data_IF_410956048750
#
_entry.id   IF_410956048750
#
_cell.length_a   1.000
_cell.length_b   1.000
_cell.length_c   1.000
_cell.angle_alpha   90.00
_cell.angle_beta   90.00
_cell.angle_gamma   90.00
#
_symmetry.space_group_name_H-M   'P 1'
#
loop_
_entity.id
_entity.type
_entity.pdbx_description
1 polymer ?
#
# COMPACT_ATOMS: atom_id res chain seq x y z
N UNK A 1 72.83 21.18 -16.71
CA UNK A 1 71.73 20.37 -16.20
C UNK A 1 70.73 21.39 -16.67
N UNK A 2 70.18 19.96 -18.03
CA UNK A 2 69.09 20.23 -18.70
C UNK A 2 67.57 21.20 -18.75
N UNK A 3 67.24 22.37 -19.73
CA UNK A 3 66.51 22.81 -19.01
C UNK A 3 64.92 21.65 -19.28
N UNK A 4 65.13 20.38 -19.86
CA UNK A 4 64.00 19.47 -19.94
C UNK A 4 63.36 19.28 -18.29
N UNK A 5 63.80 19.47 -17.09
CA UNK A 5 63.42 18.40 -16.44
C UNK A 5 63.03 19.49 -15.21
N UNK A 6 62.80 21.21 -15.99
CA UNK A 6 62.50 22.23 -14.78
C UNK A 6 61.03 22.46 -15.08
N UNK A 7 60.64 21.94 -16.60
CA UNK A 7 58.93 21.92 -16.32
C UNK A 7 58.60 20.57 -16.17
N UNK A 8 59.14 19.61 -16.00
CA UNK A 8 58.31 18.43 -15.06
C UNK A 8 57.64 18.69 -13.53
N UNK A 9 58.69 19.31 -13.44
CA UNK A 9 58.36 19.52 -11.48
C UNK A 9 57.20 20.64 -11.66
N UNK A 10 57.19 21.68 -11.90
CA UNK A 10 55.98 22.16 -12.39
C UNK A 10 54.66 21.44 -12.35
N UNK A 11 54.51 20.53 -13.49
CA UNK A 11 53.79 19.96 -13.77
C UNK A 11 52.83 19.26 -12.57
N UNK A 12 53.79 18.68 -11.68
CA UNK A 12 53.49 17.75 -10.53
C UNK A 12 52.83 18.72 -9.32
N UNK A 13 53.19 20.17 -9.14
CA UNK A 13 52.60 20.43 -8.50
C UNK A 13 51.35 21.61 -8.81
N UNK A 14 50.97 21.45 -9.18
CA UNK A 14 49.93 21.78 -10.14
C UNK A 14 48.73 20.68 -10.22
N UNK A 15 49.16 19.56 -10.15
CA UNK A 15 48.21 17.63 -10.35
C UNK A 15 47.93 18.11 -8.39
N UNK A 16 48.87 18.35 -7.53
CA UNK A 16 48.58 18.05 -6.29
C UNK A 16 47.63 19.42 -5.37
N UNK A 17 47.69 20.75 -5.70
CA UNK A 17 46.35 21.78 -5.69
C UNK A 17 44.99 21.38 -5.84
N UNK A 18 44.77 20.65 -6.93
CA UNK A 18 42.90 20.34 -7.19
C UNK A 18 42.66 19.59 -6.41
N UNK A 19 43.38 18.42 -5.66
CA UNK A 19 42.70 17.45 -4.85
C UNK A 19 42.22 17.80 -3.35
N UNK A 20 42.39 18.78 -3.02
CA UNK A 20 41.71 19.48 -1.56
C UNK A 20 40.73 19.77 -1.52
N UNK A 21 39.69 20.39 -2.96
CA UNK A 21 38.43 20.69 -2.81
C UNK A 21 36.93 20.33 -3.11
N UNK A 22 37.55 19.07 -3.18
CA UNK A 22 36.29 17.84 -3.78
C UNK A 22 36.11 17.21 -2.80
N UNK A 23 36.09 18.10 -1.17
CA UNK A 23 35.49 17.05 0.01
C UNK A 23 34.87 17.80 1.47
N UNK A 24 33.91 18.71 0.66
CA UNK A 24 32.73 19.63 1.29
C UNK A 24 31.69 19.73 0.43
N UNK A 25 30.72 18.88 -0.36
CA UNK A 25 29.96 19.31 -0.50
C UNK A 25 28.56 19.00 1.01
N UNK A 26 28.15 20.00 1.63
CA UNK A 26 27.21 19.86 2.58
C UNK A 26 26.22 19.10 1.55
N UNK A 27 25.82 18.08 2.38
CA UNK A 27 24.49 17.31 2.70
C UNK A 27 23.70 18.44 3.24
N UNK A 28 22.81 19.00 2.04
CA UNK A 28 21.79 19.62 2.86
C UNK A 28 20.65 18.50 2.75
N UNK A 29 19.97 18.19 4.34
CA UNK A 29 19.28 17.52 4.44
C UNK A 29 18.26 18.09 3.73
N UNK A 30 17.79 17.92 2.50
CA UNK A 30 16.58 17.86 2.12
C UNK A 30 15.52 17.87 3.15
N UNK A 31 14.99 18.07 4.05
CA UNK A 31 13.98 17.97 4.51
C UNK A 31 12.76 18.28 3.60
N UNK A 32 12.70 17.16 2.71
CA UNK A 32 11.53 17.33 2.09
C UNK A 32 10.13 17.55 2.98
N UNK A 33 9.76 18.56 2.14
CA UNK A 33 8.09 18.98 3.46
C UNK A 33 7.73 17.77 2.63
N UNK A 34 6.63 16.80 3.29
CA UNK A 34 5.99 15.88 3.29
C UNK A 34 5.02 16.54 2.29
N UNK A 35 4.54 16.29 1.35
CA UNK A 35 3.46 16.76 0.10
C UNK A 35 2.54 16.24 1.16
N UNK A 36 1.45 17.16 1.65
CA UNK A 36 0.20 16.78 1.50
C UNK A 36 -0.85 16.05 0.16
N UNK A 37 -1.19 14.78 0.25
CA UNK A 37 -1.60 14.44 -0.69
C UNK A 37 -3.31 15.08 -0.92
N UNK A 38 -3.97 14.85 -1.70
CA UNK A 38 -5.46 15.07 -2.04
C UNK A 38 -6.23 14.42 -1.25
N UNK A 39 -6.66 14.91 -0.22
CA UNK A 39 -7.83 13.78 -0.22
C UNK A 39 -9.52 13.67 -0.39
N UNK A 40 -9.94 12.50 -1.13
CA UNK A 40 -11.06 12.52 -2.23
C UNK A 40 -11.87 12.73 -0.98
N UNK A 41 -13.26 13.53 -1.22
CA UNK A 41 -14.25 14.11 -0.59
C UNK A 41 -14.80 12.72 0.01
N UNK A 42 -15.42 12.89 1.20
CA UNK A 42 -16.02 12.09 2.45
C UNK A 42 -17.43 11.82 1.62
N UNK A 43 -17.86 10.54 1.45
CA UNK A 43 -19.35 10.21 1.12
C UNK A 43 -20.26 10.95 1.76
N UNK A 44 -20.90 11.06 1.48
CA UNK A 44 -22.43 11.11 2.46
C UNK A 44 -23.71 10.45 1.58
N UNK A 45 -24.67 10.85 2.12
CA UNK A 45 -26.38 9.91 2.13
C UNK A 45 -26.65 10.18 0.49
N UNK A 46 -26.83 9.61 0.04
CA UNK A 46 -27.51 10.11 -1.85
C UNK A 46 -25.87 9.84 -2.56
N UNK A 47 -24.86 9.85 -2.21
CA UNK A 47 -23.96 9.50 -3.15
C UNK A 47 -23.90 8.05 -3.60
N UNK A 48 -23.28 8.27 -4.79
CA UNK A 48 -23.25 7.12 -5.71
C UNK A 48 -21.81 6.78 -5.47
N UNK A 49 -21.63 4.66 -5.37
CA UNK A 49 -20.25 4.58 -5.67
C UNK A 49 -20.32 3.29 -7.00
N UNK A 50 -19.71 2.62 -7.45
CA UNK A 50 -19.40 1.92 -8.44
C UNK A 50 -18.63 0.40 -7.96
N UNK A 51 -19.32 -0.47 -7.96
CA UNK A 51 -18.89 -2.42 -7.76
C UNK A 51 -17.79 -2.42 -8.82
N UNK A 52 -16.85 -2.90 -9.26
CA UNK A 52 -16.48 -3.16 -10.29
C UNK A 52 -15.49 -4.23 -9.80
N UNK A 53 -14.57 -5.18 -10.72
CA UNK A 53 -13.83 -6.14 -10.98
C UNK A 53 -12.82 -5.96 -11.81
N UNK A 54 -11.70 -4.98 -11.51
CA UNK A 54 -10.09 -4.71 -12.03
C UNK A 54 -9.64 -5.88 -12.16
N UNK A 55 -9.69 -7.34 -11.59
CA UNK A 55 -8.87 -8.42 -11.84
C UNK A 55 -9.22 -9.62 -11.73
N UNK A 56 -9.80 -10.89 -10.53
CA UNK A 56 -9.74 -11.63 -10.46
C UNK A 56 -11.58 -11.83 -10.81
N UNK A 57 -11.93 -13.37 -11.45
CA UNK A 57 -13.21 -13.76 -11.82
C UNK A 57 -14.11 -13.34 -10.58
N UNK A 58 -15.14 -13.09 -11.04
CA UNK A 58 -16.56 -13.16 -10.01
C UNK A 58 -17.50 -13.62 -10.70
N UNK A 59 -17.89 -14.85 -11.70
CA UNK A 59 -18.19 -15.22 -12.20
C UNK A 59 -19.10 -16.44 -11.15
N UNK A 60 -20.02 -17.05 -10.83
CA UNK A 60 -21.14 -17.59 -9.71
C UNK A 60 -20.47 -17.00 -8.55
N UNK A 61 -19.99 -15.31 -8.12
CA UNK A 61 -20.49 -14.72 -7.14
C UNK A 61 -21.54 -13.44 -7.17
N UNK A 62 -22.32 -13.39 -8.32
CA UNK A 62 -23.62 -12.60 -7.97
C UNK A 62 -24.43 -11.94 -6.93
N UNK A 63 -24.40 -13.27 -6.00
CA UNK A 63 -24.87 -13.16 -5.15
C UNK A 63 -24.39 -12.81 -3.75
N UNK A 64 -22.81 -12.59 -3.61
CA UNK A 64 -22.03 -12.09 -2.57
C UNK A 64 -22.41 -10.05 -3.44
N UNK A 65 -22.07 -10.31 -4.59
CA UNK A 65 -21.63 -9.08 -5.24
C UNK A 65 -23.15 -8.31 -4.73
N UNK A 66 -24.82 -9.01 -4.65
CA UNK A 66 -25.76 -8.04 -4.46
C UNK A 66 -26.08 -7.49 -2.80
N UNK A 67 -25.33 -8.81 -1.80
CA UNK A 67 -24.78 -8.30 -0.42
C UNK A 67 -23.99 -7.30 0.07
N UNK A 68 -23.06 -6.89 -0.74
CA UNK A 68 -21.72 -6.32 -1.04
C UNK A 68 -22.59 -4.63 -1.17
N UNK A 69 -23.39 -5.09 -2.43
CA UNK A 69 -24.34 -3.49 -3.01
C UNK A 69 -25.09 -3.11 -1.54
N UNK A 70 -26.16 -4.38 -0.92
CA UNK A 70 -27.08 -4.06 0.15
C UNK A 70 -26.56 -3.47 1.14
N UNK A 71 -25.18 -3.78 1.36
CA UNK A 71 -24.53 -3.20 2.77
C UNK A 71 -24.53 -1.38 2.43
N UNK A 72 -23.93 -0.89 1.28
CA UNK A 72 -23.73 -0.51 1.11
C UNK A 72 -24.85 0.58 0.87
N UNK A 73 -25.95 0.17 0.73
CA UNK A 73 -27.33 0.58 0.15
C UNK A 73 -27.85 1.24 1.67
N UNK A 74 -27.54 0.15 2.52
CA UNK A 74 -28.17 -0.21 4.17
C UNK A 74 -27.37 1.56 4.60
N UNK A 75 -26.39 1.98 4.25
CA UNK A 75 -25.75 3.21 4.43
C UNK A 75 -26.32 4.52 3.33
N UNK A 76 -26.88 4.22 3.03
CA UNK A 76 -28.16 5.57 2.12
C UNK A 76 -27.38 5.81 0.74
N UNK A 77 -26.04 4.62 0.37
CA UNK A 77 -25.61 5.10 -0.92
C UNK A 77 -26.20 4.77 -2.27
N UNK A 78 -25.89 5.49 -3.48
CA UNK A 78 -26.13 4.77 -4.30
C UNK A 78 -25.15 3.95 -5.32
N UNK A 79 -25.51 2.51 -5.10
CA UNK A 79 -24.48 1.34 -5.84
C UNK A 79 -24.59 1.03 -7.54
N UNK A 80 -23.84 1.20 -8.22
CA UNK A 80 -23.72 0.98 -9.81
C UNK A 80 -22.69 -0.15 -9.97
N UNK A 81 -23.44 -1.28 -10.31
CA UNK A 81 -22.07 -1.97 -10.85
C UNK A 81 -21.49 -2.14 -12.33
N UNK A 82 -20.37 -2.33 -12.09
CA UNK A 82 -19.51 -1.84 -13.63
C UNK A 82 -20.08 -3.07 -14.54
N UNK A 83 -19.91 -2.89 -16.05
CA UNK A 83 -20.66 -3.41 -17.12
C UNK A 83 -20.69 -4.28 -16.82
N UNK A 84 -18.88 -5.24 -17.21
CA UNK A 84 -18.28 -6.33 -17.45
C UNK A 84 -17.97 -6.78 -15.97
N UNK A 85 -18.57 -6.17 -14.33
CA UNK A 85 -17.97 -7.26 -13.68
C UNK A 85 -18.11 -8.51 -13.54
N UNK A 86 -19.22 -8.81 -13.69
CA UNK A 86 -19.05 -10.71 -14.22
C UNK A 86 -18.79 -11.51 -15.26
N UNK A 87 -17.69 -10.85 -16.38
CA UNK A 87 -17.29 -11.01 -17.44
C UNK A 87 -16.20 -12.41 -17.05
N UNK A 88 -15.53 -13.25 -17.79
CA UNK A 88 -14.94 -13.92 -17.54
C UNK A 88 -13.38 -13.84 -19.03
N UNK A 89 -12.45 -14.03 -18.69
CA UNK A 89 -11.36 -14.40 -19.12
C UNK A 89 -10.56 -15.20 -18.75
N UNK A 90 -10.24 -16.31 -19.01
CA UNK A 90 -9.67 -17.44 -18.28
C UNK A 90 -9.57 -17.22 -16.81
N UNK A 91 -8.10 -16.15 -16.49
CA UNK A 91 -8.33 -16.28 -14.91
C UNK A 91 -8.96 -14.73 -14.25
N UNK A 92 -9.59 -14.00 -15.55
CA UNK A 92 -9.57 -12.34 -15.27
C UNK A 92 -11.24 -12.45 -14.90
N UNK A 93 -11.56 -11.15 -14.70
CA UNK A 93 -13.08 -10.86 -14.71
C UNK A 93 -13.19 -10.47 -15.64
N UNK A 94 -13.12 -10.92 -17.08
CA UNK A 94 -13.31 -10.23 -18.57
C UNK A 94 -11.56 -9.80 -19.66
N UNK A 95 -11.28 -9.25 -20.11
CA UNK A 95 -10.19 -8.97 -21.03
C UNK A 95 -9.92 -7.94 -20.58
N UNK A 96 -8.51 -7.39 -20.52
CA UNK A 96 -7.76 -6.34 -20.45
C UNK A 96 -8.60 -4.87 -20.91
N UNK A 97 -9.07 -5.01 -21.90
CA UNK A 97 -10.00 -4.20 -22.70
C UNK A 97 -11.21 -3.79 -21.86
N UNK A 98 -11.94 -5.07 -21.35
CA UNK A 98 -13.21 -4.48 -21.34
C UNK A 98 -13.00 -4.01 -19.01
N UNK A 99 -12.18 -4.61 -18.83
CA UNK A 99 -11.80 -4.11 -17.43
C UNK A 99 -11.61 -2.37 -17.24
N UNK A 100 -10.87 -1.95 -18.28
CA UNK A 100 -10.15 -1.06 -18.52
C UNK A 100 -10.88 0.22 -18.73
N UNK A 101 -12.26 -0.69 -19.26
CA UNK A 101 -13.67 0.12 -19.69
C UNK A 101 -14.60 0.78 -18.87
N UNK A 102 -14.28 -0.22 -17.72
CA UNK A 102 -15.34 -0.51 -16.72
C UNK A 102 -14.86 0.71 -15.10
N UNK A 103 -13.21 0.29 -15.71
CA UNK A 103 -12.41 1.57 -14.80
C UNK A 103 -11.99 3.07 -15.19
N UNK A 104 -12.04 3.11 -16.52
CA UNK A 104 -12.19 4.15 -17.24
C UNK A 104 -13.23 5.04 -16.96
N UNK A 105 -14.31 4.66 -17.22
CA UNK A 105 -15.89 5.07 -17.33
C UNK A 105 -15.89 5.77 -15.95
N UNK A 106 -15.68 4.30 -14.59
CA UNK A 106 -15.73 4.75 -13.15
C UNK A 106 -14.76 6.35 -12.72
N UNK A 107 -13.80 6.61 -13.33
CA UNK A 107 -12.68 7.21 -13.26
C UNK A 107 -12.99 8.68 -13.55
N UNK A 108 -13.54 8.55 -15.14
CA UNK A 108 -14.22 9.86 -15.59
C UNK A 108 -15.59 10.04 -15.18
N UNK A 109 -16.43 9.57 -14.88
CA UNK A 109 -17.64 9.78 -14.07
C UNK A 109 -17.55 10.62 -12.49
N UNK A 110 -18.00 12.15 -12.84
CA UNK A 110 -17.80 12.74 -11.76
C UNK A 110 -18.78 12.70 -10.55
N UNK A 111 -20.06 12.48 -10.83
CA UNK A 111 -20.92 11.70 -10.20
C UNK A 111 -20.46 10.45 -9.29
N UNK A 112 -19.58 9.39 -9.66
CA UNK A 112 -18.75 8.47 -8.93
C UNK A 112 -17.99 8.51 -7.84
N UNK A 113 -18.34 8.75 -6.35
CA UNK A 113 -17.50 9.41 -5.12
C UNK A 113 -16.68 7.96 -5.31
N UNK A 114 -16.84 6.59 -5.22
CA UNK A 114 -15.82 5.54 -4.80
C UNK A 114 -15.94 4.71 -5.64
N UNK A 115 -14.90 3.97 -6.03
CA UNK A 115 -14.35 2.49 -6.90
C UNK A 115 -14.11 1.44 -5.91
N UNK A 116 -15.52 0.87 -5.61
CA UNK A 116 -14.96 -0.11 -5.12
C UNK A 116 -15.04 -1.44 -5.10
N UNK A 117 -13.01 -2.03 -5.08
CA UNK A 117 -13.19 -3.13 -5.86
C UNK A 117 -14.29 -4.50 -5.40
N UNK A 118 -14.63 -5.33 -6.14
CA UNK A 118 -15.52 -6.17 -5.75
C UNK A 118 -14.63 -7.61 -4.84
N UNK A 119 -13.09 -7.32 -6.18
CA UNK A 119 -12.37 -8.66 -5.65
C UNK A 119 -10.89 -8.01 -6.19
N UNK A 120 -10.04 -9.03 -5.75
CA UNK A 120 -8.65 -8.59 -5.73
C UNK A 120 -8.33 -9.85 -6.63
N UNK A 121 -7.56 -10.19 -6.34
CA UNK A 121 -6.69 -11.78 -6.91
C UNK A 121 -5.44 -11.20 -8.50
N UNK A 122 -5.51 -11.32 -9.21
CA UNK A 122 -4.33 -11.22 -10.32
C UNK A 122 -5.22 -10.21 -11.62
N UNK A 123 -4.58 -8.58 -11.45
CA UNK A 123 -4.49 -8.38 -13.09
C UNK A 123 -4.80 -6.97 -13.32
N UNK A 124 -4.36 -6.07 -11.79
CA UNK A 124 -5.04 -4.62 -11.42
C UNK A 124 -3.36 -4.35 -12.68
N UNK A 125 -2.37 -4.60 -12.78
CA UNK A 125 -1.17 -4.30 -13.26
C UNK A 125 -0.97 -4.14 -14.50
N UNK A 126 -2.15 -5.00 -15.04
CA UNK A 126 -2.27 -4.85 -16.66
C UNK A 126 -3.41 -3.97 -17.48
N UNK A 127 -3.99 -3.47 -16.74
CA UNK A 127 -4.89 -2.39 -17.00
C UNK A 127 -4.19 -1.10 -16.04
N UNK A 128 -3.66 -1.01 -15.22
CA UNK A 128 -3.17 0.11 -14.75
C UNK A 128 -2.34 1.33 -15.92
N UNK A 129 -1.56 0.88 -16.53
CA UNK A 129 -1.14 2.17 -17.87
C UNK A 129 -1.69 2.27 -18.66
N UNK A 130 -3.23 1.25 -18.44
CA UNK A 130 -3.86 1.78 -20.31
C UNK A 130 -4.91 2.87 -20.06
N UNK A 131 -5.10 3.12 -18.40
CA UNK A 131 -5.60 4.25 -17.63
C UNK A 131 -5.28 5.52 -18.21
N UNK A 132 -6.58 6.41 -18.59
CA UNK A 132 -5.87 8.23 -18.48
C UNK A 132 -6.98 8.53 -16.94
N UNK A 133 -6.15 9.00 -16.29
CA UNK A 133 -6.16 9.74 -14.68
C UNK A 133 -6.31 11.57 -15.17
N UNK A 134 -6.45 11.98 -16.22
CA UNK A 134 -7.25 13.40 -16.12
C UNK A 134 -7.72 13.80 -15.25
N UNK A 135 -9.07 12.95 -15.60
CA UNK A 135 -10.29 13.63 -15.14
C UNK A 135 -10.65 13.20 -13.47
N UNK A 136 -9.88 12.30 -13.48
CA UNK A 136 -9.74 11.15 -12.05
C UNK A 136 -9.03 12.63 -11.06
N UNK A 137 -7.87 12.98 -11.75
CA UNK A 137 -7.11 14.68 -11.20
C UNK A 137 -8.04 15.54 -10.56
N UNK A 138 -8.76 15.70 -11.78
CA UNK A 138 -10.03 16.71 -11.59
C UNK A 138 -10.58 16.75 -10.59
N UNK A 139 -11.41 15.52 -10.34
CA UNK A 139 -12.53 14.88 -9.77
C UNK A 139 -11.96 13.73 -9.10
N UNK A 140 -10.89 13.88 -8.07
CA UNK A 140 -10.60 12.60 -7.18
C UNK A 140 -11.73 12.02 -6.44
N UNK A 141 -11.84 10.46 -6.29
CA UNK A 141 -12.54 9.95 -5.89
C UNK A 141 -11.58 8.30 -5.14
N UNK A 142 -12.40 8.29 -3.96
CA UNK A 142 -11.67 6.80 -3.42
C UNK A 142 -11.32 5.50 -4.33
N UNK A 143 -10.40 4.99 -4.00
CA UNK A 143 -9.95 3.83 -4.59
C UNK A 143 -10.21 2.75 -3.64
N UNK A 144 -10.61 1.83 -3.15
CA UNK A 144 -10.98 0.98 -2.40
C UNK A 144 -10.35 -0.49 -2.69
N UNK A 145 -10.05 -1.22 -1.54
CA UNK A 145 -9.52 -2.52 -2.31
C UNK A 145 -8.29 -3.14 -0.92
N UNK A 146 -7.84 -4.02 -1.23
CA UNK A 146 -6.52 -4.49 -0.69
C UNK A 146 -5.94 -6.09 -1.62
N UNK A 147 -5.18 -6.66 -1.12
CA UNK A 147 -4.23 -7.13 -2.14
C UNK A 147 -3.64 -6.88 -3.28
N UNK A 148 -4.45 -7.31 -4.49
CA UNK A 148 -3.89 -6.97 -5.94
C UNK A 148 -4.19 -5.53 -6.19
N UNK A 149 -4.92 -4.85 -5.60
CA UNK A 149 -5.73 -3.47 -5.75
C UNK A 149 -4.29 -2.62 -5.12
N UNK A 150 -3.28 -3.16 -4.48
CA UNK A 150 -1.91 -2.63 -4.00
C UNK A 150 -1.62 -1.89 -5.47
N UNK A 151 -1.79 -2.48 -6.48
CA UNK A 151 -1.30 -1.82 -7.55
C UNK A 151 -1.48 -0.20 -7.81
N UNK A 152 -2.77 -0.28 -7.90
CA UNK A 152 -3.55 1.14 -7.99
C UNK A 152 -3.30 2.49 -6.84
N UNK A 153 -3.34 1.43 -5.52
CA UNK A 153 -2.81 2.43 -4.27
C UNK A 153 -1.34 2.86 -4.44
N UNK A 154 -0.20 2.43 -5.12
CA UNK A 154 0.87 2.79 -5.08
C UNK A 154 1.05 3.52 -6.87
N UNK A 155 0.21 3.61 -7.21
CA UNK A 155 0.49 4.43 -8.19
C UNK A 155 -0.25 5.74 -8.47
N UNK A 156 -1.77 5.76 -7.68
CA UNK A 156 -2.57 6.91 -7.05
C UNK A 156 -1.89 7.27 -6.09
N UNK A 157 -1.28 6.98 -5.26
CA UNK A 157 -0.32 8.05 -4.18
C UNK A 157 0.97 8.47 -5.26
N UNK A 158 1.73 8.04 -6.19
CA UNK A 158 2.41 8.84 -6.68
C UNK A 158 1.96 10.36 -7.61
N UNK A 159 0.47 9.69 -7.90
CA UNK A 159 -0.02 10.59 -8.77
C UNK A 159 -1.12 11.73 -7.70
N UNK A 160 -0.69 11.65 -6.31
CA UNK A 160 -0.86 12.72 -5.81
C UNK A 160 -2.16 13.08 -4.50
N UNK A 161 -3.05 11.40 -4.44
CA UNK A 161 -4.13 11.15 -4.17
C UNK A 161 -4.33 10.41 -2.97
N UNK A 162 -5.02 10.24 -1.87
CA UNK A 162 -5.20 9.55 -1.21
C UNK A 162 -5.98 8.28 -1.62
N UNK A 163 -5.87 7.03 -1.33
CA UNK A 163 -6.34 5.60 -1.44
C UNK A 163 -7.10 5.15 0.00
N UNK A 164 -7.79 3.95 -0.71
CA UNK A 164 -8.40 3.19 0.94
C UNK A 164 -7.73 1.54 0.81
N UNK A 165 -7.41 1.03 1.86
CA UNK A 165 -6.89 -0.07 1.83
C UNK A 165 -8.47 -0.80 2.65
N UNK A 166 -9.13 -1.56 2.37
CA UNK A 166 -10.20 -1.74 3.13
C UNK A 166 -11.00 -2.79 2.64
N UNK A 167 -11.93 -3.56 3.29
CA UNK A 167 -12.52 -4.79 2.87
C UNK A 167 -13.05 -4.62 1.10
N UNK A 168 -13.18 -5.49 0.29
CA UNK A 168 -13.79 -5.59 -0.98
C UNK A 168 -15.43 -6.29 -0.98
N UNK A 169 -15.74 -6.43 -2.03
CA UNK A 169 -17.07 -6.84 -1.88
C UNK A 169 -17.32 -8.38 -1.69
N UNK A 170 -16.77 -8.71 -1.93
CA UNK A 170 -16.04 -10.73 -1.69
C UNK A 170 -16.30 -10.64 -0.37
N UNK A 171 -15.58 -9.88 0.62
CA UNK A 171 -14.98 -9.61 2.19
C UNK A 171 -16.52 -10.03 2.83
N UNK A 172 -17.55 -9.83 1.88
CA UNK A 172 -19.30 -9.79 2.92
C UNK A 172 -19.72 -11.06 2.91
N UNK A 173 -19.14 -12.01 2.28
CA UNK A 173 -19.04 -13.51 2.82
C UNK A 173 -17.93 -14.63 3.71
N UNK A 174 -17.54 -13.31 4.57
CA UNK A 174 -17.06 -14.09 5.37
C UNK A 174 -17.69 -14.23 6.88
N UNK A 175 -17.28 -15.12 8.14
CA UNK A 175 -18.16 -14.77 8.93
C UNK A 175 -18.63 -13.60 9.72
N UNK A 176 -19.94 -13.23 9.93
CA UNK A 176 -20.29 -11.89 10.32
C UNK A 176 -19.54 -11.26 11.54
N UNK A 177 -19.17 -12.12 12.73
CA UNK A 177 -19.11 -11.94 13.86
C UNK A 177 -17.89 -11.58 13.98
N UNK A 178 -17.26 -11.90 12.99
CA UNK A 178 -15.42 -11.60 12.41
C UNK A 178 -14.86 -10.75 12.08
N UNK A 179 -15.98 -10.06 10.93
CA UNK A 179 -16.16 -8.80 9.98
C UNK A 179 -17.03 -7.18 10.22
N UNK A 180 -17.48 -6.90 11.63
CA UNK A 180 -17.50 -6.12 12.66
C UNK A 180 -16.60 -5.31 12.51
N UNK A 181 -15.50 -5.21 12.83
CA UNK A 181 -14.78 -3.96 13.08
C UNK A 181 -14.28 -4.07 11.73
N UNK A 182 -14.01 -4.93 10.83
CA UNK A 182 -13.59 -4.55 9.32
C UNK A 182 -14.86 -4.02 8.87
N UNK A 183 -16.02 -4.15 8.58
CA UNK A 183 -17.03 -3.13 8.20
C UNK A 183 -17.57 -1.91 9.08
N UNK A 184 -17.20 -2.00 10.03
CA UNK A 184 -17.28 -0.30 11.13
C UNK A 184 -16.29 0.21 10.09
N UNK A 185 -15.09 0.05 10.29
CA UNK A 185 -13.84 0.99 10.21
C UNK A 185 -13.54 1.18 8.63
N UNK A 186 -14.54 0.75 7.92
CA UNK A 186 -14.58 0.67 6.55
C UNK A 186 -15.74 2.17 6.20
N UNK A 187 -16.73 1.72 6.87
CA UNK A 187 -17.70 2.91 7.39
C UNK A 187 -16.94 4.04 7.37
N UNK A 188 -16.74 4.40 8.70
CA UNK A 188 -15.92 5.41 9.35
C UNK A 188 -14.64 5.94 8.25
N UNK A 189 -14.28 5.54 7.60
CA UNK A 189 -13.29 5.54 6.70
C UNK A 189 -14.03 6.27 5.29
N UNK A 190 -14.97 5.60 4.84
CA UNK A 190 -15.96 6.41 3.76
C UNK A 190 -16.57 7.30 4.42
N UNK A 191 -17.22 7.71 5.35
CA UNK A 191 -17.92 9.22 5.77
C UNK A 191 -16.79 10.26 6.92
N UNK A 192 -15.82 10.02 6.91
CA UNK A 192 -14.79 10.84 7.31
C UNK A 192 -15.05 10.79 8.83
N UNK A 193 -14.95 9.68 9.57
CA UNK A 193 -15.18 9.86 10.76
C UNK A 193 -13.78 9.78 11.10
N UNK A 194 -13.00 9.97 12.39
CA UNK A 194 -11.34 9.38 12.92
C UNK A 194 -11.20 8.01 12.75
N UNK A 195 -9.85 7.61 12.12
CA UNK A 195 -9.58 6.14 12.39
C UNK A 195 -8.78 6.29 13.52
N UNK A 196 -8.83 5.38 14.46
CA UNK A 196 -7.49 5.37 15.47
C UNK A 196 -7.70 4.10 15.90
N UNK A 197 -7.04 3.02 15.70
CA UNK A 197 -6.80 1.94 16.16
C UNK A 197 -5.67 1.71 17.70
N UNK A 198 -6.80 0.92 18.43
CA UNK A 198 -6.07 0.44 20.03
C UNK A 198 -6.07 -1.38 19.76
N UNK A 199 -4.48 -2.07 19.54
CA UNK A 199 -4.36 -3.11 19.92
C UNK A 199 -3.55 -3.94 20.43
N UNK A 200 -3.34 -5.04 21.13
CA UNK A 200 -2.72 -5.80 21.92
C UNK A 200 -1.14 -5.76 21.49
N UNK A 201 -0.25 -5.72 22.43
CA UNK A 201 1.28 -5.51 21.60
C UNK A 201 1.60 -6.93 21.72
N UNK A 202 2.07 -7.28 20.37
CA UNK A 202 2.87 -8.46 19.97
C UNK A 202 4.33 -8.34 20.50
N UNK A 203 5.01 -9.72 20.89
CA UNK A 203 6.18 -9.57 21.65
C UNK A 203 7.20 -9.74 20.76
N UNK A 204 7.26 -9.34 19.64
CA UNK A 204 7.74 -9.23 18.36
C UNK A 204 8.43 -7.96 17.63
N UNK A 205 7.66 -7.14 18.28
CA UNK A 205 7.38 -5.66 18.56
C UNK A 205 8.51 -4.80 18.92
N UNK A 206 9.10 -3.88 18.15
CA UNK A 206 10.57 -3.36 18.21
C UNK A 206 9.38 -1.44 18.44
N UNK A 207 9.59 -1.17 19.93
CA UNK A 207 9.07 -0.29 20.17
C UNK A 207 9.77 1.04 19.68
N UNK A 208 8.75 2.25 19.70
CA UNK A 208 9.22 3.21 19.48
C UNK A 208 7.59 3.98 19.11
N UNK A 209 7.95 5.24 18.82
CA UNK A 209 6.56 6.42 18.22
C UNK A 209 7.29 7.18 16.68
N UNK A 210 6.37 6.19 15.48
CA UNK A 210 6.50 7.02 14.48
C UNK A 210 5.58 7.96 13.57
N UNK A 211 5.74 9.00 12.75
CA UNK A 211 5.21 10.08 12.39
C UNK A 211 5.30 9.82 10.89
N UNK A 212 4.49 9.89 9.97
CA UNK A 212 4.32 9.82 8.60
C UNK A 212 2.77 9.63 8.20
N UNK A 213 3.40 9.88 6.84
CA UNK A 213 2.30 8.99 5.81
C UNK A 213 2.06 7.51 5.51
N UNK A 214 1.06 6.71 5.35
CA UNK A 214 0.87 5.20 5.89
C UNK A 214 0.57 5.00 4.21
N UNK A 215 1.28 3.98 3.60
CA UNK A 215 1.68 3.91 2.29
C UNK A 215 2.07 1.90 2.44
N UNK A 216 1.87 1.31 1.46
CA UNK A 216 2.50 0.16 1.37
C UNK A 216 1.00 -0.84 0.69
N UNK A 217 0.63 -2.37 1.39
CA UNK A 217 0.09 -3.39 1.02
C UNK A 217 0.38 -4.64 0.85
N UNK A 218 0.05 -5.15 -0.09
CA UNK A 218 0.57 -6.69 -0.59
C UNK A 218 1.90 -6.31 -0.78
N UNK A 219 2.82 -7.61 -0.54
CA UNK A 219 3.75 -7.99 0.05
C UNK A 219 4.65 -8.28 -1.69
N UNK A 220 3.91 -9.00 -2.42
CA UNK A 220 4.10 -9.66 -3.36
C UNK A 220 4.17 -8.12 -4.48
N UNK A 221 2.77 -7.45 -4.30
CA UNK A 221 2.74 -6.28 -5.18
C UNK A 221 3.68 -5.40 -5.29
N UNK A 222 3.95 -4.93 -4.04
CA UNK A 222 4.97 -3.93 -3.51
C UNK A 222 6.43 -4.29 -4.49
N UNK A 223 7.12 -5.79 -3.98
CA UNK A 223 7.72 -6.32 -4.65
C UNK A 223 8.07 -6.26 -6.07
N UNK A 224 6.69 -6.94 -7.10
CA UNK A 224 6.44 -6.66 -8.53
C UNK A 224 7.03 -5.25 -9.08
N UNK A 225 6.36 -4.22 -8.29
CA UNK A 225 6.77 -2.47 -9.02
C UNK A 225 7.80 -2.36 -8.92
N UNK A 226 8.93 -2.62 -8.06
CA UNK A 226 10.12 -2.34 -7.81
C UNK A 226 10.57 -1.81 -9.45
N UNK A 227 11.18 -0.24 -9.53
CA UNK A 227 11.35 -0.02 -10.82
C UNK A 227 10.63 0.63 -11.52
N UNK A 228 9.66 0.47 -11.26
CA UNK A 228 8.38 1.11 -12.39
C UNK A 228 7.82 1.97 -12.06
N UNK A 229 7.12 3.31 -12.55
CA UNK A 229 6.64 4.18 -11.99
C UNK A 229 5.52 4.24 -11.24
N UNK A 230 4.70 3.13 -10.45
CA UNK A 230 4.16 2.89 -9.90
C UNK A 230 4.95 2.52 -8.41
N UNK A 231 6.12 2.37 -8.47
CA UNK A 231 7.02 2.36 -7.26
C UNK A 231 7.13 3.10 -6.20
N UNK A 232 6.40 3.16 -4.88
CA UNK A 232 6.11 3.87 -3.66
C UNK A 232 7.32 4.48 -3.58
N UNK A 233 7.68 6.09 -3.18
CA UNK A 233 9.03 6.30 -2.43
C UNK A 233 7.93 6.49 -0.80
N UNK A 234 9.55 6.21 0.17
CA UNK A 234 8.58 5.61 1.41
C UNK A 234 9.57 6.37 2.07
N UNK A 235 9.88 7.62 1.68
CA UNK A 235 10.79 8.61 2.34
C UNK A 235 9.86 9.03 3.25
N UNK A 236 10.15 9.22 4.81
CA UNK A 236 9.44 9.75 5.75
C UNK A 236 8.10 9.37 6.14
N UNK A 237 7.80 7.98 5.50
CA UNK A 237 6.47 7.24 5.26
C UNK A 237 6.76 5.93 6.80
N UNK A 238 5.54 5.59 6.55
CA UNK A 238 5.11 4.14 7.75
C UNK A 238 4.69 3.15 6.61
N UNK A 239 5.36 2.28 6.87
CA UNK A 239 5.49 1.37 5.54
C UNK A 239 4.56 0.48 5.82
N UNK A 240 3.05 0.10 5.44
CA UNK A 240 2.48 -1.39 5.96
C UNK A 240 2.74 -2.64 5.04
N UNK A 241 2.43 -3.73 5.61
CA UNK A 241 2.92 -4.69 4.31
C UNK A 241 2.15 -5.93 5.09
N UNK A 242 1.07 -6.50 4.31
CA UNK A 242 0.65 -8.03 4.60
C UNK A 242 0.88 -8.72 3.40
N UNK A 243 0.66 -10.16 3.70
CA UNK A 243 1.02 -11.32 2.65
C UNK A 243 -0.16 -12.42 3.04
N UNK A 244 -0.20 -13.34 1.91
CA UNK A 244 -1.23 -14.25 1.59
C UNK A 244 -0.84 -15.32 0.70
N UNK A 245 -0.61 -16.70 1.22
CA UNK A 245 -0.33 -17.66 0.52
C UNK A 245 1.07 -18.14 -0.17
N UNK A 246 2.11 -17.69 0.39
CA UNK A 246 3.27 -17.70 -0.15
C UNK A 246 3.69 -18.75 0.49
N UNK A 247 5.50 -19.14 0.22
CA UNK A 247 6.17 -19.60 1.09
C UNK A 247 7.30 -18.92 1.69
N UNK A 248 7.60 -19.44 2.65
CA UNK A 248 8.48 -18.15 3.36
C UNK A 248 9.57 -17.81 2.67
N UNK A 249 10.24 -18.66 2.12
CA UNK A 249 11.65 -18.03 1.81
C UNK A 249 11.12 -16.78 0.04
N UNK A 250 9.56 -17.11 -0.32
CA UNK A 250 9.25 -15.95 -1.01
C UNK A 250 9.29 -14.79 -0.39
N UNK A 251 8.46 -14.74 0.82
CA UNK A 251 8.33 -13.99 1.64
C UNK A 251 10.25 -12.90 1.89
N UNK A 252 11.18 -13.87 2.18
CA UNK A 252 12.20 -13.55 2.54
C UNK A 252 12.84 -12.87 1.10
N UNK A 253 12.58 -13.10 0.06
CA UNK A 253 13.17 -13.15 -0.79
C UNK A 253 12.51 -11.54 -1.40
N UNK A 254 11.04 -11.12 -1.15
CA UNK A 254 9.95 -10.16 -1.58
C UNK A 254 10.68 -9.27 -0.41
N UNK A 255 11.28 -9.35 0.54
CA UNK A 255 11.66 -8.75 1.77
C UNK A 255 13.09 -7.80 1.85
N UNK A 256 13.97 -8.62 0.81
CA UNK A 256 14.97 -8.03 0.64
C UNK A 256 15.07 -7.68 -0.69
N UNK A 257 14.42 -7.62 -1.93
CA UNK A 257 13.91 -6.96 -2.87
C UNK A 257 13.94 -5.24 -2.46
N UNK A 258 12.84 -5.36 -1.62
CA UNK A 258 12.24 -4.05 -1.16
C UNK A 258 13.48 -3.24 -0.35
N UNK A 259 14.53 -4.47 0.50
CA UNK A 259 15.43 -3.94 1.67
C UNK A 259 16.81 -2.92 0.14
N UNK A 260 17.58 -3.95 -0.66
CA UNK A 260 17.74 -3.71 -1.68
C UNK A 260 17.69 -2.20 -2.53
N UNK A 261 16.51 -2.29 -3.16
CA UNK A 261 15.89 -1.19 -3.42
C UNK A 261 15.36 0.14 -2.57
N UNK A 262 15.95 0.10 -1.44
CA UNK A 262 16.12 1.44 -0.47
C UNK A 262 14.61 1.38 -0.11
N UNK A 263 13.82 0.56 -0.16
CA UNK A 263 12.24 1.06 0.97
C UNK A 263 12.08 1.34 2.50
N UNK A 264 13.18 0.84 2.99
CA UNK A 264 13.58 1.06 4.77
C UNK A 264 14.23 2.06 4.95
N UNK A 265 15.19 2.42 3.72
CA UNK A 265 16.30 3.08 4.02
C UNK A 265 15.99 4.25 5.03
N UNK A 266 15.19 5.21 4.76
CA UNK A 266 14.29 6.87 5.57
C UNK A 266 13.26 6.49 5.76
N UNK A 267 12.20 5.20 5.54
CA UNK A 267 10.96 5.30 6.33
C UNK A 267 11.11 5.47 7.87
N UNK A 268 10.00 6.03 8.50
CA UNK A 268 9.78 6.29 10.01
C UNK A 268 9.50 5.48 10.64
N UNK A 269 8.79 4.43 10.21
CA UNK A 269 7.92 3.08 10.73
C UNK A 269 7.70 2.02 9.83
N UNK A 270 7.65 0.83 10.33
CA UNK A 270 6.72 -0.17 9.85
C UNK A 270 5.88 -1.00 10.64
N UNK A 271 4.97 -1.22 9.73
CA UNK A 271 3.63 -2.28 9.93
C UNK A 271 3.64 -2.96 9.83
N UNK A 272 3.47 -4.39 9.89
CA UNK A 272 3.45 -6.04 9.74
C UNK A 272 1.62 -5.99 9.94
N UNK A 273 1.15 -6.37 8.88
CA UNK A 273 -0.84 -6.95 8.75
C UNK A 273 -0.58 -8.37 8.93
N UNK A 274 -1.72 -8.90 8.49
CA UNK A 274 -1.68 -10.13 7.87
C UNK A 274 -0.49 -11.02 7.45
N UNK A 275 0.01 -11.92 7.74
CA UNK A 275 0.88 -12.88 6.90
C UNK A 275 0.33 -14.37 7.05
N UNK A 276 -0.50 -14.31 6.34
CA UNK A 276 -1.44 -16.00 6.29
C UNK A 276 -1.55 -16.62 5.24
N UNK A 277 -2.05 -17.95 5.63
CA UNK A 277 -1.60 -19.22 4.42
C UNK A 277 -0.47 -19.36 4.00
N UNK A 278 0.56 -19.45 4.96
CA UNK A 278 1.94 -20.06 4.83
C UNK A 278 2.30 -21.45 4.23
N UNK A 279 2.74 -21.50 2.96
CA UNK A 279 2.81 -22.75 2.07
C UNK A 279 4.15 -23.65 3.15
N UNK A 280 4.13 -24.27 3.16
CA UNK A 280 4.86 -25.60 3.79
C UNK A 280 6.06 -25.80 2.65
N UNK A 281 7.09 -25.38 3.12
CA UNK A 281 8.39 -25.46 2.53
C UNK A 281 8.65 -26.69 2.82
N UNK A 282 9.73 -27.54 1.67
CA UNK A 282 10.43 -28.91 1.44
C UNK A 282 11.39 -29.46 2.70
N UNK A 283 11.82 -27.92 2.78
CA UNK A 283 12.61 -28.00 4.22
C UNK A 283 12.62 -26.91 5.18
N UNK A 284 12.37 -27.08 6.35
CA UNK A 284 11.94 -26.08 7.33
C UNK A 284 13.05 -24.90 7.08
N UNK A 285 12.60 -23.94 7.64
CA UNK A 285 12.99 -22.79 7.23
C UNK A 285 13.75 -22.34 8.41
N UNK A 286 13.10 -23.49 9.66
CA UNK A 286 13.84 -22.27 10.90
C UNK A 286 13.96 -21.19 11.67
N UNK A 287 13.14 -20.06 10.94
CA UNK A 287 12.49 -18.94 11.31
C UNK A 287 11.01 -18.80 11.55
N UNK A 288 10.34 -17.86 12.22
CA UNK A 288 9.24 -17.87 12.05
C UNK A 288 8.92 -16.24 11.09
N UNK A 289 7.89 -15.89 10.75
CA UNK A 289 7.79 -14.70 10.20
C UNK A 289 8.05 -13.35 10.34
N UNK A 290 8.22 -13.35 12.01
CA UNK A 290 8.29 -12.00 12.32
C UNK A 290 9.88 -12.12 12.55
N UNK A 291 10.66 -13.27 12.99
CA UNK A 291 12.24 -13.03 12.53
C UNK A 291 12.81 -12.87 11.48
N UNK A 292 11.70 -13.25 10.57
CA UNK A 292 12.27 -13.14 9.16
C UNK A 292 12.36 -11.20 8.86
N UNK A 293 10.79 -10.94 9.51
CA UNK A 293 11.37 -9.31 9.09
C UNK A 293 11.96 -8.37 9.90
N UNK A 294 12.28 -8.74 11.17
CA UNK A 294 13.01 -8.42 12.13
C UNK A 294 14.89 -8.62 11.72
N UNK A 295 14.79 -9.49 11.29
CA UNK A 295 16.38 -9.87 10.81
C UNK A 295 16.94 -9.06 9.17
N UNK A 296 15.82 -8.95 8.57
CA UNK A 296 15.56 -7.98 7.43
C UNK A 296 15.88 -6.55 7.75
N UNK A 297 14.96 -6.24 8.50
CA UNK A 297 15.39 -5.00 9.19
C UNK A 297 16.07 -4.59 10.49
N UNK A 298 17.36 -5.18 11.37
CA UNK A 298 17.82 -5.11 12.26
C UNK A 298 18.90 -4.07 12.16
N UNK A 299 19.43 -3.47 11.03
CA UNK A 299 20.35 -2.55 11.02
C UNK A 299 19.38 -0.72 11.16
N UNK A 300 18.26 -0.84 10.78
CA UNK A 300 16.95 0.23 11.11
C UNK A 300 16.58 0.62 12.41
N UNK A 301 16.48 1.81 12.70
CA UNK A 301 16.01 2.67 13.94
C UNK A 301 14.68 2.40 14.34
N UNK A 302 13.64 2.62 12.87
CA UNK A 302 12.37 3.10 13.26
C UNK A 302 11.37 1.67 14.32
N UNK A 303 10.53 2.03 14.58
CA UNK A 303 9.48 1.09 15.35
C UNK A 303 8.90 0.26 14.68
N UNK A 304 8.68 -0.92 14.67
CA UNK A 304 7.98 -2.46 13.92
C UNK A 304 6.83 -2.88 14.63
N UNK A 305 5.87 -2.42 14.57
CA UNK A 305 4.23 -3.09 14.90
C UNK A 305 3.94 -4.24 14.28
N UNK A 306 3.98 -5.24 14.85
CA UNK A 306 3.23 -6.92 14.07
C UNK A 306 1.74 -6.89 14.75
N UNK A 307 1.05 -7.92 14.08
CA UNK A 307 -0.46 -8.33 14.30
C UNK A 307 -1.24 -7.54 14.20
N UNK A 308 -1.04 -6.08 13.19
CA UNK A 308 -1.99 -4.86 12.93
C UNK A 308 -3.10 -6.20 11.70
N UNK A 309 -4.57 -5.56 12.26
CA UNK A 309 -5.82 -6.34 11.90
C UNK A 309 -6.07 -5.93 10.45
N UNK A 310 -5.25 -6.11 9.33
CA UNK A 310 -5.33 -5.65 7.77
C UNK A 310 -4.81 -6.81 7.23
N UNK A 311 -5.26 -6.96 6.38
CA UNK A 311 -4.37 -8.48 5.17
C UNK A 311 -5.92 -8.71 4.74
N UNK A 312 -5.65 -10.16 5.06
CA UNK A 312 -6.33 -11.27 4.13
C UNK A 312 -7.00 -12.31 5.19
N UNK A 313 -6.98 -12.03 6.32
CA UNK A 313 -8.06 -12.62 7.25
C UNK A 313 -9.25 -11.24 7.71
N UNK A 314 -10.04 -12.00 8.22
CA UNK A 314 -11.90 -11.37 8.69
C UNK A 314 -11.60 -10.25 8.64
N UNK A 315 -10.94 -10.54 10.00
CA UNK A 315 -10.44 -8.54 10.90
C UNK A 315 -9.65 -7.61 9.50
N UNK A 316 -9.97 -7.26 8.88
CA UNK A 316 -9.14 -6.44 7.99
C UNK A 316 -9.70 -5.07 7.80
N UNK A 317 -9.11 -4.09 8.79
CA UNK A 317 -9.37 -3.04 9.39
C UNK A 317 -9.06 -1.99 8.23
N UNK A 318 -9.69 -1.10 7.66
CA UNK A 318 -9.55 0.06 6.95
C UNK A 318 -8.52 0.66 7.56
N UNK A 319 -7.54 1.36 6.20
CA UNK A 319 -6.29 2.27 6.37
C UNK A 319 -6.35 3.24 5.30
N UNK A 320 -5.98 4.28 5.51
CA UNK A 320 -5.88 5.36 4.38
C UNK A 320 -4.62 5.46 3.80
N UNK A 321 -4.37 5.29 3.01
CA UNK A 321 -2.84 5.77 2.53
C UNK A 321 -2.62 6.43 1.78
N UNK A 322 -1.69 7.04 2.03
CA UNK A 322 -1.42 8.65 1.77
C UNK A 322 -1.32 10.04 2.82
N UNK A 323 -2.33 9.54 4.27
CA UNK A 323 -2.85 10.01 5.16
C UNK A 323 -2.04 9.70 6.05
N UNK A 324 -1.43 11.06 6.90
CA UNK A 324 -0.27 11.05 7.52
C UNK A 324 -1.50 10.49 9.20
N UNK A 325 -0.16 9.70 9.78
CA UNK A 325 -0.77 8.59 10.90
C UNK A 325 0.67 9.11 11.98
N UNK A 326 -0.08 8.98 13.35
CA UNK A 326 1.12 8.54 14.27
C UNK A 326 1.07 6.99 14.92
N UNK A 327 1.99 6.18 14.63
CA UNK A 327 2.37 5.23 15.14
C UNK A 327 2.76 4.76 16.49
N UNK A 328 2.58 4.21 17.69
CA UNK A 328 2.78 4.03 18.94
C UNK A 328 2.82 2.69 18.98
N UNK A 329 4.20 2.30 19.04
CA UNK A 329 4.85 0.65 18.87
C UNK A 329 5.12 0.34 20.92
N UNK A 330 4.12 -0.39 21.35
CA UNK A 330 4.41 -0.66 22.88
C UNK A 330 5.35 -2.01 23.02
N UNK A 331 5.95 -2.44 23.98
CA UNK A 331 6.17 -3.82 24.22
C UNK A 331 5.39 -4.85 25.17
N UNK A 332 5.16 -6.34 24.59
CA UNK A 332 4.36 -6.42 24.93
C UNK A 332 3.21 -6.66 26.45
N UNK A 333 2.27 -7.14 26.55
CA UNK A 333 1.08 -7.08 27.85
C UNK A 333 0.95 -5.09 27.66
N UNK A 334 1.39 -4.38 26.67
CA UNK A 334 0.89 -3.30 26.42
C UNK A 334 -0.16 -3.06 25.37
N UNK A 335 -0.68 -1.84 24.96
CA UNK A 335 -1.49 -1.87 23.95
C UNK A 335 -0.58 -0.33 22.74
N UNK A 336 -0.42 -1.21 21.54
CA UNK A 336 -0.32 -0.10 20.92
C UNK A 336 -1.21 0.27 20.16
N UNK A 337 -0.74 1.46 19.36
CA UNK A 337 -1.83 2.72 18.78
C UNK A 337 -1.30 3.10 17.46
N UNK A 338 -2.82 3.24 16.32
CA UNK A 338 -1.98 3.88 14.73
C UNK A 338 -3.43 4.86 14.87
N UNK A 339 -3.06 5.99 14.74
CA UNK A 339 -4.01 7.15 14.87
C UNK A 339 -3.85 8.40 13.89
N UNK A 340 -4.87 7.82 12.63
CA UNK A 340 -4.84 9.00 11.58
C UNK A 340 -5.16 10.51 11.77
N UNK A 341 -4.29 11.04 10.96
CA UNK A 341 -4.95 13.38 11.11
C UNK A 341 -6.30 13.15 10.47
#
# INVERSE_FOLDING_TARGET
MSKKNLFSLLFISLLMMNCKTIAQSKVEKSTSEITKLVTPPYLKVGDSIVILAPAGILTHRQETIEKAKELAESWGLKVVLGKHIFNKHSHFAGTDEERTEDLQKALDNPNIKAIWSGRGGYGSVRVLDKLDYTTFLQHPKWIIGYSDITAFHSHIHNLGVETMHAMMGTSVDDDPELIIETISSFKKALFGDQLTYTIPSSTYNKTGIAEGQVVGGNLALLASMLGSKSQTDTNGKIIFIEEVGEYKYSIDRMLQSLKRAGYFNHCTGLIIGDISNIKKNSTDWGYTIEELVLDVVKEYDFPVMFDFPAGHKPDNRALIFGRKAVLTVKSSGQQSSLEFD
#
